data_IF_273024267410
#
_entry.id   IF_273024267410
#
_cell.length_a   1.000
_cell.length_b   1.000
_cell.length_c   1.000
_cell.angle_alpha   90.00
_cell.angle_beta   90.00
_cell.angle_gamma   90.00
#
_symmetry.space_group_name_H-M   'P 1'
#
loop_
_entity.id
_entity.type
_entity.pdbx_description
1 polymer ?
#
# COMPACT_ATOMS: atom_id res chain seq x y z
N UNK A 1 12.60 -2.26 15.26
CA UNK A 1 11.75 -1.20 14.12
C UNK A 1 10.38 -1.87 14.32
N UNK A 2 9.48 -0.75 14.58
CA UNK A 2 7.82 -1.47 14.76
C UNK A 2 7.21 -1.42 13.42
N UNK A 3 6.98 -2.18 12.67
CA UNK A 3 6.10 -2.50 11.42
C UNK A 3 4.85 -1.61 11.12
N UNK A 4 4.98 -0.91 10.27
CA UNK A 4 4.49 0.35 9.60
C UNK A 4 2.79 0.25 8.69
N UNK A 5 1.81 0.12 9.35
CA UNK A 5 0.45 -0.29 8.31
C UNK A 5 -0.01 0.78 7.82
N UNK A 6 -0.70 1.26 7.06
CA UNK A 6 -1.52 1.54 6.79
C UNK A 6 -3.07 1.53 6.16
N UNK A 7 -4.07 1.57 6.41
CA UNK A 7 -5.33 0.78 6.10
C UNK A 7 -6.37 1.37 6.23
N UNK A 8 -7.46 1.38 4.60
CA UNK A 8 -8.22 2.35 4.51
C UNK A 8 -9.55 0.94 4.26
N UNK A 9 -10.06 0.36 5.59
CA UNK A 9 -10.50 -0.33 5.41
C UNK A 9 -12.42 0.42 4.91
N UNK A 10 -12.86 -0.13 3.95
CA UNK A 10 -14.72 0.17 3.44
C UNK A 10 -15.77 -1.00 4.35
N UNK A 11 -16.45 -0.30 4.63
CA UNK A 11 -17.50 -1.13 5.25
C UNK A 11 -17.99 -2.26 4.53
N UNK A 12 -17.79 -3.36 4.58
CA UNK A 12 -18.64 -4.43 3.49
C UNK A 12 -20.04 -4.81 3.97
N UNK A 13 -20.87 -3.91 3.62
CA UNK A 13 -22.29 -4.19 3.80
C UNK A 13 -23.07 -5.52 2.76
N UNK A 14 -23.60 -6.52 3.37
CA UNK A 14 -23.77 -7.48 3.16
C UNK A 14 -25.53 -7.41 2.72
N UNK A 15 -25.73 -7.90 1.19
CA UNK A 15 -27.23 -7.90 1.04
C UNK A 15 -27.14 -9.25 0.49
N UNK A 16 -27.98 -10.13 0.59
CA UNK A 16 -27.71 -11.65 0.34
C UNK A 16 -28.88 -11.63 -1.26
N UNK A 17 -28.37 -11.61 -2.07
CA UNK A 17 -29.15 -11.78 -3.16
C UNK A 17 -28.71 -12.98 -4.06
N UNK A 18 -29.03 -13.67 -4.95
CA UNK A 18 -28.78 -14.53 -6.08
C UNK A 18 -28.91 -13.89 -7.20
N UNK A 19 -27.71 -13.67 -7.99
CA UNK A 19 -27.74 -13.24 -9.38
C UNK A 19 -26.54 -13.91 -10.37
N UNK A 20 -26.95 -13.51 -11.59
CA UNK A 20 -26.05 -13.58 -12.87
C UNK A 20 -25.15 -12.65 -12.74
N UNK A 21 -23.83 -13.08 -13.34
CA UNK A 21 -22.75 -12.51 -13.46
C UNK A 21 -23.10 -11.72 -15.05
N UNK A 22 -23.36 -10.45 -15.32
CA UNK A 22 -23.12 -10.01 -16.62
C UNK A 22 -21.45 -9.45 -16.57
N UNK A 23 -20.89 -10.11 -17.95
CA UNK A 23 -19.59 -9.43 -18.43
C UNK A 23 -19.42 -8.04 -17.88
N UNK A 24 -18.24 -7.84 -16.75
CA UNK A 24 -18.09 -6.90 -16.12
C UNK A 24 -16.73 -6.13 -16.58
N UNK A 25 -16.64 -4.75 -17.00
CA UNK A 25 -15.02 -3.94 -17.80
C UNK A 25 -14.49 -4.39 -16.52
N UNK A 26 -13.16 -4.50 -17.17
CA UNK A 26 -12.17 -4.27 -15.73
C UNK A 26 -12.03 -2.89 -15.32
N UNK A 27 -11.57 -3.57 -13.87
CA UNK A 27 -10.76 -2.61 -13.10
C UNK A 27 -9.67 -1.40 -13.02
N UNK A 28 -9.32 -0.87 -12.82
CA UNK A 28 -8.18 -0.24 -12.42
C UNK A 28 -8.46 0.39 -10.67
N UNK A 29 -6.68 0.13 -10.02
CA UNK A 29 -6.27 0.52 -9.18
C UNK A 29 -5.11 1.31 -9.27
N UNK A 30 -5.40 2.54 -8.42
CA UNK A 30 -4.35 3.41 -8.38
C UNK A 30 -3.30 3.61 -7.32
N UNK A 31 -2.07 3.30 -6.89
CA UNK A 31 -1.12 3.57 -5.87
C UNK A 31 -0.04 5.17 -6.02
N UNK A 32 -0.44 6.27 -5.35
CA UNK A 32 -0.58 7.37 -5.38
C UNK A 32 0.84 7.21 -4.71
N UNK A 33 1.56 8.21 -4.36
CA UNK A 33 3.08 8.10 -3.45
C UNK A 33 3.92 7.04 -3.37
N UNK A 34 3.97 6.11 -4.73
CA UNK A 34 4.83 4.48 -4.53
C UNK A 34 5.78 4.47 -4.79
N UNK A 35 6.29 3.90 -4.05
CA UNK A 35 8.24 4.30 -3.60
C UNK A 35 9.15 3.35 -5.06
N UNK A 36 9.19 3.93 -5.91
CA UNK A 36 10.40 3.86 -6.94
C UNK A 36 11.27 2.52 -6.93
N UNK A 37 11.29 1.59 -7.54
CA UNK A 37 12.27 0.24 -7.67
C UNK A 37 11.24 -0.78 -6.03
N UNK A 38 10.16 -0.29 -5.66
CA UNK A 38 9.52 -1.05 -4.48
C UNK A 38 8.34 -2.15 -5.84
N UNK A 39 7.89 -3.42 -5.11
CA UNK A 39 7.50 -4.06 -5.77
C UNK A 39 6.25 -4.26 -4.72
N UNK A 40 5.53 -3.70 -5.51
CA UNK A 40 3.81 -3.61 -5.19
C UNK A 40 3.03 -5.34 -5.76
N UNK A 41 2.14 -5.61 -4.83
CA UNK A 41 1.43 -7.16 -5.37
C UNK A 41 -0.02 -6.96 -4.44
N UNK A 42 -0.85 -7.28 -5.40
CA UNK A 42 -2.38 -7.22 -5.56
C UNK A 42 -2.95 -8.43 -5.22
N UNK A 43 -3.38 -8.92 -4.15
CA UNK A 43 -4.39 -10.01 -3.94
C UNK A 43 -5.56 -10.09 -4.12
N UNK A 44 -6.71 -10.57 -4.98
CA UNK A 44 -8.10 -10.88 -5.05
C UNK A 44 -8.82 -11.66 -3.61
N UNK A 45 -8.82 -11.44 -2.98
CA UNK A 45 -9.21 -11.86 -1.80
C UNK A 45 -10.76 -12.60 -1.55
N UNK A 46 -11.74 -11.83 -2.28
CA UNK A 46 -12.79 -12.35 -2.68
C UNK A 46 -13.26 -11.82 -4.01
N UNK A 47 -14.28 -12.30 -4.53
CA UNK A 47 -15.30 -11.73 -5.46
C UNK A 47 -15.90 -10.91 -5.18
N UNK A 48 -16.22 -10.33 -5.72
CA UNK A 48 -18.02 -9.13 -5.53
C UNK A 48 -18.83 -8.88 -6.76
N UNK A 49 -19.98 -8.98 -6.57
CA UNK A 49 -21.08 -8.80 -7.58
C UNK A 49 -22.27 -7.96 -7.38
N UNK A 50 -22.77 -6.92 -8.05
CA UNK A 50 -23.30 -6.28 -7.68
C UNK A 50 -24.91 -6.12 -8.06
N UNK A 51 -25.98 -5.67 -7.51
CA UNK A 51 -27.09 -5.65 -7.99
C UNK A 51 -27.93 -4.53 -7.83
N UNK A 52 -28.07 -3.38 -8.70
CA UNK A 52 -28.37 -1.66 -8.14
C UNK A 52 -27.51 -1.53 -7.50
N UNK A 53 -27.58 -0.85 -5.79
CA UNK A 53 -26.60 -0.23 -5.15
C UNK A 53 -26.17 -1.40 -4.32
N UNK A 54 -26.83 -2.79 -4.37
CA UNK A 54 -26.08 -3.21 -3.17
C UNK A 54 -25.00 -4.49 -3.83
N UNK A 55 -24.21 -5.00 -2.78
CA UNK A 55 -22.75 -5.72 -3.44
C UNK A 55 -22.92 -7.04 -2.34
N UNK A 56 -22.87 -7.85 -3.24
CA UNK A 56 -22.65 -9.30 -2.77
C UNK A 56 -20.51 -9.76 -2.85
N UNK A 57 -20.13 -10.19 -1.28
CA UNK A 57 -19.23 -10.73 -1.91
C UNK A 57 -18.73 -12.16 -1.58
N UNK A 58 -18.35 -12.63 -2.37
CA UNK A 58 -18.11 -14.53 -2.06
C UNK A 58 -16.65 -14.95 -2.34
N UNK A 59 -16.59 -16.03 -1.82
CA UNK A 59 -15.40 -17.00 -2.24
C UNK A 59 -15.24 -17.87 -2.78
N UNK A 60 -14.87 -18.63 -3.44
CA UNK A 60 -14.46 -19.66 -3.66
C UNK A 60 -13.73 -20.70 -2.95
N UNK A 61 -14.11 -22.02 -2.74
CA UNK A 61 -13.16 -23.18 -1.47
C UNK A 61 -11.84 -23.39 -2.64
N UNK A 62 -11.99 -23.35 -3.52
CA UNK A 62 -10.56 -23.14 -4.46
C UNK A 62 -9.56 -21.98 -4.57
N UNK A 63 -10.14 -20.85 -3.53
CA UNK A 63 -9.46 -19.76 -3.22
C UNK A 63 -8.16 -20.15 -2.22
N UNK A 64 -6.85 -19.42 -2.49
CA UNK A 64 -6.49 -19.71 -1.68
C UNK A 64 -6.02 -18.60 -0.52
N UNK A 65 -6.74 -18.21 -0.02
CA UNK A 65 -8.02 -17.49 1.15
C UNK A 65 -8.55 -17.92 1.78
N UNK A 66 -9.13 -19.02 0.76
CA UNK A 66 -10.34 -19.59 1.83
C UNK A 66 -9.28 -20.49 2.76
N UNK A 67 -8.41 -21.08 3.07
CA UNK A 67 -8.00 -21.96 3.64
C UNK A 67 -7.25 -21.25 4.34
N UNK A 68 -6.95 -20.27 4.80
CA UNK A 68 -6.18 -18.97 5.48
C UNK A 68 -6.99 -18.55 6.55
N UNK A 69 -8.47 -18.41 6.09
CA UNK A 69 -9.47 -18.00 6.78
C UNK A 69 -10.04 -19.20 7.52
N UNK A 70 -10.25 -20.18 6.75
CA UNK A 70 -11.23 -21.51 7.57
C UNK A 70 -10.04 -22.27 8.53
N UNK A 71 -8.68 -21.88 8.57
CA UNK A 71 -7.69 -22.55 8.85
C UNK A 71 -7.13 -21.52 10.43
N UNK A 72 -7.80 -20.73 10.16
CA UNK A 72 -7.68 -19.89 11.44
C UNK A 72 -8.39 -19.64 12.76
N UNK A 73 -7.38 -20.00 13.85
CA UNK A 73 -8.51 -20.23 14.84
C UNK A 73 -9.69 -19.31 15.12
N UNK A 74 -9.32 -18.13 15.06
CA UNK A 74 -10.39 -17.09 15.17
C UNK A 74 -10.52 -16.29 14.01
N UNK A 75 -11.61 -16.72 13.05
CA UNK A 75 -11.85 -16.48 11.70
C UNK A 75 -12.38 -14.99 11.55
N UNK A 76 -11.55 -14.51 10.64
CA UNK A 76 -11.93 -12.97 10.43
C UNK A 76 -13.33 -12.72 9.73
N UNK A 77 -13.63 -13.55 9.17
CA UNK A 77 -14.65 -13.56 8.07
C UNK A 77 -15.76 -14.69 8.48
N UNK A 78 -17.21 -14.48 8.42
CA UNK A 78 -18.16 -15.41 8.58
C UNK A 78 -18.37 -16.19 6.91
N UNK A 79 -18.16 -17.17 6.57
CA UNK A 79 -18.61 -18.05 5.21
C UNK A 79 -19.69 -18.62 5.52
N UNK A 80 -20.13 -18.17 4.84
CA UNK A 80 -21.96 -19.13 4.62
C UNK A 80 -21.97 -19.88 3.15
N UNK A 81 -22.23 -20.72 2.75
CA UNK A 81 -22.23 -21.56 1.80
C UNK A 81 -23.29 -21.17 0.90
N UNK A 82 -23.34 -20.94 -0.17
CA UNK A 82 -24.93 -20.70 -1.42
C UNK A 82 -24.72 -21.95 -1.96
N UNK A 83 -26.03 -22.24 -1.30
CA UNK A 83 -26.98 -23.75 -1.62
C UNK A 83 -27.11 -23.95 -3.44
N UNK A 84 -27.17 -22.97 -3.84
CA UNK A 84 -27.17 -22.51 -5.68
C UNK A 84 -25.91 -22.70 -6.53
N UNK A 85 -24.67 -22.55 -5.52
CA UNK A 85 -23.20 -22.43 -6.27
C UNK A 85 -22.51 -23.55 -5.68
N UNK A 86 -21.76 -24.75 -6.29
CA UNK A 86 -20.86 -25.60 -5.64
C UNK A 86 -19.67 -25.28 -5.20
N UNK A 87 -19.34 -24.75 -4.14
CA UNK A 87 -18.16 -24.46 -3.37
C UNK A 87 -18.25 -23.09 -3.64
N UNK A 88 -18.87 -22.52 -3.16
CA UNK A 88 -19.17 -20.97 -3.18
C UNK A 88 -19.28 -20.60 -1.92
N UNK A 89 -19.00 -19.86 -1.24
CA UNK A 89 -19.43 -19.49 0.20
C UNK A 89 -20.05 -17.55 0.08
N UNK A 90 -20.57 -17.23 0.87
CA UNK A 90 -20.97 -15.31 0.72
C UNK A 90 -20.07 -14.94 2.13
N UNK A 91 -19.34 -13.98 1.96
CA UNK A 91 -18.46 -13.35 3.22
C UNK A 91 -18.66 -12.54 4.01
N UNK A 92 -19.20 -12.22 5.43
CA UNK A 92 -19.56 -11.41 6.19
C UNK A 92 -18.40 -11.20 6.52
N UNK A 93 -18.32 -9.59 7.25
CA UNK A 93 -17.49 -9.39 8.27
C UNK A 93 -18.37 -9.24 9.83
N UNK A 94 -17.78 -9.95 10.56
CA UNK A 94 -18.47 -10.03 12.11
C UNK A 94 -17.61 -8.81 12.80
N UNK A 95 -16.57 -8.70 12.83
CA UNK A 95 -15.68 -7.73 13.34
C UNK A 95 -15.15 -7.00 12.65
N UNK A 96 -14.93 -6.09 12.16
CA UNK A 96 -14.14 -4.70 11.66
C UNK A 96 -12.62 -4.99 11.75
N UNK A 97 -12.39 -5.12 13.36
CA UNK A 97 -10.67 -5.03 14.32
C UNK A 97 -10.76 -6.12 13.80
N UNK A 98 -11.17 -7.29 13.91
CA UNK A 98 -10.50 -8.52 13.78
C UNK A 98 -10.13 -8.71 12.31
N UNK A 99 -11.27 -8.42 11.10
CA UNK A 99 -10.30 -8.78 9.87
C UNK A 99 -9.46 -7.75 9.63
N UNK A 100 -9.18 -6.82 10.62
CA UNK A 100 -8.15 -5.98 9.82
C UNK A 100 -6.89 -6.43 10.53
N UNK A 101 -7.07 -6.74 11.98
CA UNK A 101 -5.34 -7.54 12.43
C UNK A 101 -5.25 -8.62 12.04
N UNK A 102 -6.13 -9.26 11.38
CA UNK A 102 -5.76 -10.56 10.41
C UNK A 102 -4.94 -10.02 9.19
N UNK A 103 -5.65 -9.05 8.49
CA UNK A 103 -4.98 -9.11 7.20
C UNK A 103 -3.80 -8.26 7.38
N UNK A 104 -3.24 -7.82 8.53
CA UNK A 104 -2.33 -6.85 9.05
C UNK A 104 -1.30 -8.17 9.54
N UNK A 105 -1.62 -9.46 9.87
CA UNK A 105 -1.24 -10.66 10.15
C UNK A 105 -0.27 -11.44 8.86
N UNK A 106 -1.27 -11.33 8.10
CA UNK A 106 -1.22 -11.94 6.61
C UNK A 106 0.02 -11.37 6.23
N UNK A 107 0.12 -9.28 5.84
CA UNK A 107 0.83 -8.90 5.33
C UNK A 107 2.18 -9.45 5.87
N UNK A 108 2.31 -9.25 7.14
CA UNK A 108 3.97 -9.90 7.34
C UNK A 108 4.00 -11.34 6.82
N UNK A 109 3.45 -12.29 7.20
CA UNK A 109 3.51 -13.73 6.59
C UNK A 109 3.93 -14.00 5.39
N UNK A 110 2.82 -12.83 3.92
CA UNK A 110 3.07 -13.18 2.63
C UNK A 110 4.53 -12.28 2.21
N UNK A 111 5.08 -11.72 3.09
CA UNK A 111 6.43 -10.95 3.13
C UNK A 111 7.45 -11.80 3.05
N UNK A 112 7.35 -12.54 4.37
CA UNK A 112 8.16 -13.79 4.63
C UNK A 112 8.07 -14.80 3.92
N UNK A 113 7.46 -14.75 2.76
CA UNK A 113 6.59 -15.61 1.74
C UNK A 113 5.97 -17.19 2.83
N UNK A 114 5.41 -17.25 3.64
CA UNK A 114 4.68 -18.45 4.89
C UNK A 114 3.32 -17.81 5.38
N UNK A 115 2.34 -17.78 4.53
CA UNK A 115 2.15 -18.46 3.88
C UNK A 115 2.58 -18.02 1.92
N UNK A 116 2.59 -19.01 1.01
CA UNK A 116 3.18 -18.85 0.03
C UNK A 116 2.09 -18.30 -0.87
N UNK A 117 1.22 -17.08 -0.53
CA UNK A 117 0.06 -16.54 -1.14
C UNK A 117 0.87 -16.24 -2.63
N UNK A 118 0.37 -16.70 -3.86
CA UNK A 118 0.24 -15.73 -5.36
C UNK A 118 -0.24 -14.64 -5.71
N UNK A 119 -0.09 -13.60 -5.86
CA UNK A 119 -0.64 -11.93 -6.20
C UNK A 119 -1.37 -11.94 -7.15
N UNK A 120 -2.79 -11.85 -7.67
CA UNK A 120 -3.23 -11.81 -9.06
C UNK A 120 -2.65 -10.77 -10.14
N UNK A 121 -1.31 -9.89 -9.20
CA UNK A 121 -0.85 -9.18 -9.92
C UNK A 121 0.19 -8.52 -9.15
N UNK A 122 0.95 -8.36 -10.40
CA UNK A 122 2.57 -7.76 -9.41
C UNK A 122 3.20 -6.76 -10.41
N UNK A 123 3.44 -5.37 -9.61
CA UNK A 123 4.38 -4.82 -10.54
C UNK A 123 5.63 -3.78 -9.76
N UNK A 124 6.73 -3.39 -10.24
CA UNK A 124 7.49 -3.15 -9.62
C UNK A 124 7.37 -1.26 -10.11
N UNK A 125 7.39 -0.57 -8.79
CA UNK A 125 6.77 0.93 -9.50
C UNK A 125 8.22 1.39 -10.09
N UNK A 126 8.02 2.36 -11.35
CA UNK A 126 8.59 3.24 -11.95
C UNK A 126 8.38 4.73 -11.60
N UNK A 127 7.48 4.75 -10.98
CA UNK A 127 7.17 6.07 -10.69
C UNK A 127 6.16 6.61 -9.41
N UNK A 128 6.34 7.25 -9.11
CA UNK A 128 5.65 8.02 -7.95
C UNK A 128 3.93 7.61 -8.17
N UNK A 129 3.30 7.21 -9.01
CA UNK A 129 2.40 6.84 -9.29
C UNK A 129 2.35 5.28 -10.05
N UNK A 130 1.67 4.02 -9.78
CA UNK A 130 1.69 2.98 -10.21
C UNK A 130 0.01 2.56 -10.29
N UNK A 131 -0.30 1.74 -11.79
CA UNK A 131 -1.79 1.11 -11.98
C UNK A 131 -1.36 0.26 -12.51
N UNK A 132 -2.11 -0.49 -11.37
CA UNK A 132 -2.71 -2.06 -11.39
C UNK A 132 -3.87 -1.99 -12.66
N UNK A 133 -3.73 -2.25 -13.94
CA UNK A 133 -5.31 -2.48 -14.56
C UNK A 133 -5.42 -3.58 -15.10
N UNK A 134 -6.82 -3.83 -16.15
CA UNK A 134 -7.21 -5.03 -16.23
C UNK A 134 -7.73 -5.98 -14.97
N UNK A 135 -7.97 -5.79 -13.85
CA UNK A 135 -8.08 -6.48 -12.51
C UNK A 135 -9.65 -6.71 -12.85
N UNK A 136 -10.15 -8.18 -12.28
CA UNK A 136 -11.40 -8.50 -12.20
C UNK A 136 -11.79 -7.74 -11.17
N UNK A 137 -13.33 -7.86 -10.93
CA UNK A 137 -14.12 -7.04 -9.43
C UNK A 137 -13.79 -8.01 -8.46
N UNK A 138 -13.40 -7.75 -7.57
CA UNK A 138 -13.44 -7.84 -6.00
C UNK A 138 -12.70 -6.69 -4.81
N UNK A 139 -12.52 -7.27 -3.97
CA UNK A 139 -11.54 -6.81 -2.88
C UNK A 139 -10.31 -7.60 -2.86
N UNK A 140 -9.41 -6.76 -3.06
CA UNK A 140 -8.34 -6.26 -2.89
C UNK A 140 -7.47 -6.29 -1.89
N UNK A 141 -6.58 -6.65 -1.21
CA UNK A 141 -5.51 -7.00 -0.53
C UNK A 141 -3.89 -6.55 -0.85
N UNK A 142 -3.88 -5.37 -0.85
CA UNK A 142 -1.99 -4.50 -1.21
C UNK A 142 -0.85 -5.31 -0.62
N UNK A 143 0.00 -5.58 -0.82
CA UNK A 143 1.07 -5.22 -0.10
C UNK A 143 2.54 -4.77 -0.71
N UNK A 144 3.31 -3.89 -0.38
CA UNK A 144 4.85 -3.63 -0.76
C UNK A 144 5.65 -4.20 -0.14
N UNK A 145 6.84 -3.95 -0.56
CA UNK A 145 8.09 -4.16 0.18
C UNK A 145 8.03 -3.40 2.00
N UNK A 146 7.46 -1.90 1.78
CA UNK A 146 7.38 -1.46 2.64
C UNK A 146 6.90 -1.51 3.95
N UNK A 147 5.93 -2.07 3.95
CA UNK A 147 4.56 -2.59 4.44
C UNK A 147 3.58 -3.04 3.23
N UNK A 148 2.20 -3.27 4.17
CA UNK A 148 0.84 -3.47 3.79
C UNK A 148 -0.12 -2.78 4.02
N UNK A 149 -1.49 -2.29 2.64
CA UNK A 149 -2.00 -1.72 2.50
C UNK A 149 -3.34 -1.87 2.08
N UNK A 150 -4.74 -2.41 2.89
CA UNK A 150 -5.51 -2.60 2.97
C UNK A 150 -6.71 -1.47 2.05
N UNK A 151 -7.48 -2.32 0.76
CA UNK A 151 -8.08 -1.39 0.42
C UNK A 151 -9.22 -2.17 0.03
N UNK A 152 -10.48 -1.59 -0.69
CA UNK A 152 -11.25 -2.22 -1.19
C UNK A 152 -11.97 -1.28 -2.72
N UNK A 153 -11.58 -2.54 -3.75
CA UNK A 153 -12.14 -1.90 -5.25
C UNK A 153 -13.72 -2.58 -5.15
N UNK A 154 -14.14 -1.58 -5.68
CA UNK A 154 -15.67 -2.06 -5.68
C UNK A 154 -16.54 -1.23 -7.43
N UNK A 155 -16.96 -2.01 -8.10
CA UNK A 155 -17.68 -1.41 -9.31
C UNK A 155 -18.41 -0.35 -10.12
N UNK A 156 -17.63 0.79 -9.82
CA UNK A 156 -17.71 2.20 -10.35
C UNK A 156 -16.36 3.22 -10.07
N UNK A 157 -15.59 2.70 -9.31
CA UNK A 157 -14.40 3.87 -9.25
C UNK A 157 -13.15 3.52 -9.58
N UNK A 158 -12.49 4.08 -10.45
CA UNK A 158 -10.69 4.26 -10.07
C UNK A 158 -10.47 4.43 -8.73
N UNK A 159 -9.96 3.13 -7.82
CA UNK A 159 -9.59 3.17 -6.56
C UNK A 159 -8.09 4.22 -6.26
N UNK A 160 -8.05 5.28 -6.12
CA UNK A 160 -6.87 6.15 -5.51
C UNK A 160 -6.43 5.35 -3.76
N UNK A 161 -5.14 4.98 -3.77
CA UNK A 161 -4.89 4.79 -2.64
C UNK A 161 -3.23 5.87 -2.43
N UNK A 162 -3.03 5.97 -1.36
CA UNK A 162 -1.94 6.75 -0.97
C UNK A 162 -0.84 6.16 -0.22
N UNK A 163 0.26 5.37 -0.45
CA UNK A 163 1.30 5.17 0.05
C UNK A 163 1.86 6.19 1.48
N UNK A 164 1.72 5.47 2.67
CA UNK A 164 2.22 5.63 3.58
C UNK A 164 3.31 5.16 4.45
N UNK A 165 4.27 4.27 3.67
CA UNK A 165 5.18 3.69 4.58
C UNK A 165 6.12 4.26 4.05
N UNK A 166 6.29 5.10 3.41
CA UNK A 166 7.79 6.10 3.17
C UNK A 166 8.61 6.93 4.00
N UNK A 167 9.90 6.49 4.35
CA UNK A 167 10.86 7.37 5.17
C UNK A 167 10.95 8.09 4.99
N UNK A 168 11.04 9.60 5.56
CA UNK A 168 12.03 10.79 5.18
C UNK A 168 13.56 9.86 4.79
N UNK A 169 13.90 10.46 4.20
CA UNK A 169 15.45 10.47 3.81
C UNK A 169 16.18 11.71 3.27
N UNK A 170 17.58 12.01 4.11
CA UNK A 170 18.19 12.34 3.36
C UNK A 170 19.30 12.33 2.74
N UNK A 171 19.31 12.81 1.25
CA UNK A 171 19.67 11.99 -0.13
C UNK A 171 21.32 11.88 0.25
N UNK A 172 21.56 13.94 -0.04
CA UNK A 172 22.64 14.26 0.12
C UNK A 172 22.89 15.45 0.86
N UNK A 173 23.99 15.95 1.20
CA UNK A 173 24.53 17.62 1.65
C UNK A 173 25.54 17.81 0.48
N UNK A 174 25.94 18.59 -0.17
CA UNK A 174 26.99 19.08 -0.70
C UNK A 174 27.48 20.15 -0.41
N UNK A 175 28.85 20.29 -0.54
CA UNK A 175 29.21 21.72 -1.02
C UNK A 175 30.06 22.17 -1.91
N UNK A 176 29.83 23.36 -2.26
CA UNK A 176 30.77 24.13 -3.39
C UNK A 176 30.83 25.77 -3.37
N UNK A 177 32.25 25.72 -3.06
CA UNK A 177 33.09 26.92 -3.02
C UNK A 177 33.22 28.28 -4.22
N UNK A 178 32.18 27.36 -5.26
CA UNK A 178 31.62 28.51 -6.54
C UNK A 178 30.15 28.55 -6.58
N UNK A 179 29.96 29.72 -6.65
CA UNK A 179 28.37 30.40 -7.53
C UNK A 179 28.21 29.60 -8.59
N UNK A 180 29.31 29.06 -9.37
CA UNK A 180 28.73 28.07 -10.69
C UNK A 180 27.86 27.24 -10.52
N UNK A 181 27.22 26.86 -11.50
CA UNK A 181 26.14 25.70 -11.48
C UNK A 181 27.24 24.62 -11.90
N UNK A 182 27.87 23.48 -10.95
CA UNK A 182 28.21 22.38 -11.19
C UNK A 182 29.42 22.29 -10.71
N UNK A 183 29.78 22.68 -8.96
CA UNK A 183 31.17 22.37 -8.79
C UNK A 183 30.16 21.29 -7.43
N UNK A 184 29.27 20.99 -6.97
CA UNK A 184 28.57 20.09 -6.02
C UNK A 184 29.27 18.74 -5.62
N UNK A 185 30.01 18.65 -4.19
CA UNK A 185 30.44 17.49 -3.90
C UNK A 185 30.42 17.35 -2.47
N UNK A 186 30.97 16.56 -1.64
CA UNK A 186 30.97 16.08 -0.26
C UNK A 186 31.69 16.56 0.11
N UNK A 187 33.08 17.33 -0.25
CA UNK A 187 34.40 17.85 0.44
C UNK A 187 34.39 18.72 -0.47
N UNK A 188 35.41 20.19 0.17
CA UNK A 188 35.75 21.15 -0.92
C UNK A 188 37.02 21.81 0.40
N UNK A 189 37.86 22.36 -0.71
CA UNK A 189 38.80 23.14 0.24
C UNK A 189 38.35 24.37 0.11
N UNK A 190 38.80 25.71 0.65
CA UNK A 190 38.63 26.66 0.49
C UNK A 190 39.56 27.69 1.31
N UNK A 191 40.36 28.57 1.31
CA UNK A 191 40.62 29.71 1.69
C UNK A 191 40.00 29.84 3.03
N UNK A 192 40.40 31.18 4.35
CA UNK A 192 40.44 31.69 5.39
C UNK A 192 39.40 33.02 4.78
N UNK A 193 38.38 33.52 4.77
CA UNK A 193 37.43 33.86 4.00
C UNK A 193 36.88 34.15 2.75
N UNK A 194 36.73 32.71 2.30
CA UNK A 194 36.35 32.37 1.36
C UNK A 194 34.64 31.67 1.51
N UNK A 195 34.08 31.74 0.74
CA UNK A 195 32.26 31.67 0.99
C UNK A 195 31.97 30.09 0.56
N UNK A 196 31.36 29.79 1.38
CA UNK A 196 31.03 27.94 0.81
C UNK A 196 29.63 27.87 1.05
N UNK A 197 28.84 27.67 -0.43
CA UNK A 197 27.64 27.61 -0.67
C UNK A 197 27.19 26.00 -0.12
N UNK A 198 26.41 25.67 0.71
CA UNK A 198 25.48 24.10 0.78
C UNK A 198 24.40 23.88 0.41
N UNK A 199 24.00 22.67 -0.07
CA UNK A 199 23.05 22.31 -0.81
C UNK A 199 22.18 21.32 -0.07
N UNK A 200 21.20 21.24 0.62
CA UNK A 200 20.68 19.57 1.16
C UNK A 200 19.61 19.29 0.11
N UNK A 201 19.56 18.11 -0.22
CA UNK A 201 18.79 17.18 -0.97
C UNK A 201 18.04 15.96 0.24
N UNK A 202 16.67 16.56 0.24
CA UNK A 202 15.57 15.33 1.00
C UNK A 202 14.56 14.60 0.35
N UNK A 203 14.57 13.38 0.94
CA UNK A 203 13.12 12.88 0.43
C UNK A 203 12.33 13.67 1.65
N UNK A 204 10.72 14.28 1.46
CA UNK A 204 10.33 14.34 2.32
C UNK A 204 8.74 13.77 2.43
N UNK A 205 8.22 12.92 3.13
CA UNK A 205 7.07 12.03 2.57
C UNK A 205 5.74 12.78 3.14
N UNK A 206 4.83 12.74 2.21
CA UNK A 206 3.63 13.81 2.67
C UNK A 206 2.68 13.30 4.06
N UNK A 207 3.37 11.95 4.18
CA UNK A 207 2.44 11.17 5.18
C UNK A 207 3.69 10.25 6.13
N UNK A 208 2.91 10.45 7.59
CA UNK A 208 3.76 9.07 8.23
C UNK A 208 2.84 8.68 9.14
N UNK A 209 2.84 7.14 8.24
CA UNK A 209 1.48 6.53 8.77
C UNK A 209 0.45 7.61 8.36
N UNK A 210 -0.40 6.92 9.42
CA UNK A 210 -1.80 7.71 9.07
C UNK A 210 -2.26 9.26 9.39
N UNK A 211 -0.73 9.65 9.86
CA UNK A 211 -1.06 10.90 9.91
C UNK A 211 0.13 12.00 8.79
N UNK A 212 -1.63 12.87 8.38
CA UNK A 212 -0.36 13.94 7.30
C UNK A 212 0.97 14.33 8.35
N UNK A 213 2.23 14.82 7.27
CA UNK A 213 3.17 15.97 8.25
C UNK A 213 2.88 16.70 7.68
N UNK A 214 3.01 17.92 8.51
CA UNK A 214 2.93 19.46 8.99
C UNK A 214 3.98 20.24 9.14
N UNK A 215 5.41 19.21 9.23
CA UNK A 215 6.85 19.76 10.04
C UNK A 215 7.56 18.96 9.48
N UNK A 216 8.92 19.26 8.61
CA UNK A 216 10.15 18.66 8.73
C UNK A 216 10.94 19.73 9.06
N UNK A 217 11.98 19.15 10.24
CA UNK A 217 13.09 19.42 10.70
C UNK A 217 14.39 19.64 10.45
N UNK A 218 15.03 20.35 9.99
CA UNK A 218 16.53 20.37 9.37
C UNK A 218 17.76 20.23 10.19
N UNK A 219 18.24 19.73 10.72
CA UNK A 219 19.15 20.80 12.23
C UNK A 219 20.75 20.23 11.20
N UNK A 220 20.97 21.66 11.11
CA UNK A 220 22.77 21.81 10.46
C UNK A 220 23.57 22.26 11.63
N UNK A 221 25.14 21.53 11.50
CA UNK A 221 26.07 21.90 12.91
C UNK A 221 27.34 21.83 12.02
N UNK A 222 27.63 23.70 12.41
CA UNK A 222 29.23 23.60 11.55
C UNK A 222 30.39 23.74 12.37
N UNK A 223 31.29 23.05 12.24
CA UNK A 223 32.37 23.61 13.17
C UNK A 223 33.05 24.48 13.18
N UNK A 224 33.77 24.99 14.01
CA UNK A 224 34.23 26.06 15.02
C UNK A 224 34.62 26.81 13.69
N UNK A 225 35.17 26.17 12.46
CA UNK A 225 36.07 26.62 11.31
C UNK A 225 35.33 27.92 10.09
N UNK A 226 34.30 27.13 10.36
CA UNK A 226 32.93 27.85 9.37
C UNK A 226 32.00 29.04 10.32
N UNK A 227 31.55 29.70 9.78
CA UNK A 227 30.53 31.18 10.16
C UNK A 227 29.22 31.23 9.72
N UNK A 228 28.31 30.91 10.13
CA UNK A 228 27.06 31.41 9.22
C UNK A 228 26.27 32.57 9.40
#
# INVERSE_FOLDING_TARGET
MKKRYLIVLLVLILAVASMPVFAADKGTLTIENATIGKIYSAYKIFDVTNSGDAYAYTIADSSQWYQEITNDPDPPFLLEKIETSTGKYNVSIPDENLAFNWLQSKADAIRNQSPAITPDAELTAESTRLEFTELDHGYYFITSELGSIVTISNFSYNIQIIDKNQEPVLLSKEVSHSCEQNSWADFCSAAIGDILNFRIQAFVPKYHKDKRVYRYTFTDEMDAGLTY
#
